data_IF_449889733970
#
_entry.id   IF_449889733970
#
_cell.length_a   1.000
_cell.length_b   1.000
_cell.length_c   1.000
_cell.angle_alpha   90.00
_cell.angle_beta   90.00
_cell.angle_gamma   90.00
#
_symmetry.space_group_name_H-M   'P 1'
#
loop_
_entity.id
_entity.type
_entity.pdbx_description
1 polymer ?
#
# COMPACT_ATOMS: atom_id res chain seq x y z
N UNK A 1 6.69 -0.13 0.64
CA UNK A 1 6.74 0.83 0.43
C UNK A 1 6.80 0.31 -1.47
N UNK A 2 6.02 0.79 -2.25
CA UNK A 2 5.85 0.42 -3.88
C UNK A 2 7.12 1.41 -4.55
N UNK A 3 6.72 2.51 -4.59
CA UNK A 3 8.57 3.06 -4.91
C UNK A 3 9.52 3.44 -4.23
N UNK A 4 9.36 3.07 -2.97
CA UNK A 4 10.84 2.57 -2.10
C UNK A 4 12.06 2.65 -3.09
N UNK A 5 11.93 1.56 -3.85
CA UNK A 5 13.35 1.85 -4.61
C UNK A 5 13.61 2.33 -5.62
N UNK A 6 12.91 3.60 -5.93
CA UNK A 6 12.87 4.87 -6.35
C UNK A 6 13.17 5.87 -5.42
N UNK A 7 11.86 6.03 -4.82
CA UNK A 7 12.32 7.10 -4.01
C UNK A 7 12.48 6.99 -2.73
N UNK A 8 14.11 7.61 -2.23
CA UNK A 8 14.47 7.04 -0.59
C UNK A 8 13.86 7.45 0.18
N UNK A 9 13.39 6.52 1.49
CA UNK A 9 12.83 6.66 2.95
C UNK A 9 12.44 8.00 3.36
N UNK A 10 14.14 8.79 3.15
CA UNK A 10 13.91 10.32 3.88
C UNK A 10 13.09 11.27 3.21
N UNK A 11 12.90 11.02 1.99
CA UNK A 11 12.00 11.99 1.09
C UNK A 11 10.97 12.02 1.75
N UNK A 12 10.29 11.48 2.63
CA UNK A 12 9.05 11.47 3.03
C UNK A 12 8.80 11.15 4.78
N UNK A 13 9.99 11.46 5.42
CA UNK A 13 9.61 10.97 6.36
C UNK A 13 8.92 12.11 7.90
N UNK A 14 9.00 13.43 7.23
CA UNK A 14 7.85 14.28 7.82
C UNK A 14 6.49 13.91 7.47
N UNK A 15 6.28 14.08 6.46
CA UNK A 15 5.12 13.53 5.77
C UNK A 15 4.39 12.24 7.05
N UNK A 16 5.60 11.09 6.83
CA UNK A 16 4.64 10.14 7.77
C UNK A 16 4.93 10.03 9.07
N UNK A 17 5.83 11.51 9.66
CA UNK A 17 5.48 10.72 11.00
C UNK A 17 4.24 11.67 11.60
N UNK A 18 3.59 12.55 10.38
CA UNK A 18 2.17 13.58 10.75
C UNK A 18 1.48 12.70 10.24
N UNK A 19 0.97 11.72 9.46
CA UNK A 19 0.59 10.38 9.52
C UNK A 19 0.52 9.63 10.14
N UNK A 20 0.99 9.21 11.06
CA UNK A 20 1.11 8.56 12.25
C UNK A 20 0.60 9.16 13.46
N UNK A 21 0.69 10.46 13.27
CA UNK A 21 -0.13 11.13 14.76
C UNK A 21 -1.60 11.50 14.45
N UNK A 22 -1.86 11.31 12.49
CA UNK A 22 -3.27 11.55 12.46
C UNK A 22 -4.05 10.13 12.41
N UNK A 23 -3.22 9.35 12.33
CA UNK A 23 -3.90 7.64 12.75
C UNK A 23 -4.28 7.39 13.53
N UNK A 24 -3.53 7.93 15.02
CA UNK A 24 -3.40 7.40 16.22
C UNK A 24 -4.98 8.28 16.74
N UNK A 25 -4.66 10.01 16.19
CA UNK A 25 -5.73 10.71 16.57
C UNK A 25 -6.94 10.27 15.72
N UNK A 26 -7.15 9.54 14.65
CA UNK A 26 -8.33 9.14 14.56
C UNK A 26 -8.85 7.95 14.95
N UNK A 27 -8.20 6.58 15.69
CA UNK A 27 -7.89 6.28 16.66
C UNK A 27 -8.44 5.71 17.90
N UNK A 28 -8.29 7.01 18.56
CA UNK A 28 -9.02 7.58 19.71
C UNK A 28 -10.13 8.64 19.54
N UNK A 29 -10.50 9.03 18.85
CA UNK A 29 -11.40 10.12 18.78
C UNK A 29 -12.81 9.31 18.98
N UNK A 30 -13.65 10.12 19.86
CA UNK A 30 -14.85 9.91 20.39
C UNK A 30 -16.15 10.87 18.92
N UNK A 31 -15.36 11.46 17.86
CA UNK A 31 -16.20 12.25 17.58
C UNK A 31 -15.47 12.52 16.10
N UNK A 32 -16.00 11.91 15.26
CA UNK A 32 -15.62 12.54 13.49
C UNK A 32 -15.17 13.61 13.43
N UNK A 33 -16.17 14.90 13.89
CA UNK A 33 -16.08 16.20 13.80
C UNK A 33 -14.70 16.44 14.32
N UNK A 34 -14.52 16.26 15.71
CA UNK A 34 -13.32 16.52 16.70
C UNK A 34 -12.00 16.12 15.99
N UNK A 35 -11.88 14.74 14.90
CA UNK A 35 -10.95 13.94 14.51
C UNK A 35 -10.64 14.59 13.27
N UNK A 36 -11.82 15.00 12.42
CA UNK A 36 -11.68 15.23 10.95
C UNK A 36 -11.09 16.67 10.96
N UNK A 37 -11.43 17.78 11.91
CA UNK A 37 -11.00 18.96 12.23
C UNK A 37 -9.56 19.31 13.43
N UNK A 38 -9.30 18.51 13.60
CA UNK A 38 -8.10 18.64 14.63
C UNK A 38 -6.53 18.91 13.51
N UNK A 39 -6.25 19.27 14.56
CA UNK A 39 -4.51 19.75 13.53
C UNK A 39 -3.76 18.61 13.01
N UNK A 40 -3.59 17.89 13.76
CA UNK A 40 -3.22 16.34 13.45
C UNK A 40 -3.34 15.98 12.30
N UNK A 41 -4.45 16.19 11.81
CA UNK A 41 -5.49 15.79 10.28
C UNK A 41 -5.61 16.99 9.45
N UNK A 42 -5.13 18.56 9.76
CA UNK A 42 -5.00 19.22 8.99
C UNK A 42 -3.59 19.02 8.54
N UNK A 43 -2.67 19.26 9.32
CA UNK A 43 -1.46 19.34 8.88
C UNK A 43 -1.03 18.21 7.81
N UNK A 44 -1.30 17.08 8.47
CA UNK A 44 -1.16 15.50 7.45
C UNK A 44 -1.51 15.86 6.01
N UNK A 45 -2.88 15.79 5.88
CA UNK A 45 -3.50 16.50 4.94
C UNK A 45 -2.87 17.40 3.76
N UNK A 46 -2.68 18.60 4.63
CA UNK A 46 -1.64 19.37 4.01
C UNK A 46 -0.24 19.23 3.38
N UNK A 47 0.31 18.49 4.14
CA UNK A 47 1.39 18.19 3.96
C UNK A 47 1.89 16.50 3.06
N UNK A 48 0.72 16.38 2.96
CA UNK A 48 0.29 15.34 1.97
C UNK A 48 -0.27 15.73 0.14
N UNK A 49 -0.71 17.17 0.07
CA UNK A 49 -0.87 17.79 -0.31
C UNK A 49 0.12 18.54 -1.20
N UNK A 50 1.02 19.36 -0.14
CA UNK A 50 2.14 19.81 -0.76
C UNK A 50 3.07 19.40 -1.37
N UNK A 51 3.17 17.72 -0.57
CA UNK A 51 4.52 16.91 -1.12
C UNK A 51 4.17 16.25 -2.50
N UNK A 52 2.75 16.19 -2.62
CA UNK A 52 2.52 15.69 -4.06
C UNK A 52 2.36 16.92 -5.49
N UNK A 53 2.02 18.41 -4.74
CA UNK A 53 2.01 19.26 -5.70
C UNK A 53 3.49 19.42 -6.43
N UNK A 54 4.24 19.54 -5.46
CA UNK A 54 5.43 20.11 -5.95
C UNK A 54 6.25 19.21 -6.07
N UNK A 55 6.05 18.00 -6.18
CA UNK A 55 6.67 16.97 -6.67
C UNK A 55 7.55 16.50 -5.67
N UNK A 56 7.81 16.76 -3.98
CA UNK A 56 8.70 16.84 -3.54
C UNK A 56 9.67 15.59 -3.48
N UNK A 57 9.14 14.48 -3.99
CA UNK A 57 10.84 13.30 -4.34
C UNK A 57 11.40 13.77 -5.23
N UNK A 58 11.48 14.96 -6.01
CA UNK A 58 12.27 14.83 -7.69
C UNK A 58 14.09 15.18 -6.59
N UNK A 59 14.36 16.14 -5.73
CA UNK A 59 15.41 16.68 -5.51
C UNK A 59 16.08 15.61 -4.73
N UNK A 60 15.38 14.45 -4.44
CA UNK A 60 15.98 13.30 -3.59
C UNK A 60 16.44 12.20 -4.58
N UNK A 61 16.00 12.29 -5.97
CA UNK A 61 16.75 11.47 -7.13
C UNK A 61 17.87 11.81 -7.27
N UNK A 62 19.12 10.52 -7.37
CA UNK A 62 19.99 10.87 -8.19
C UNK A 62 19.91 9.86 -9.52
N UNK A 63 20.98 9.61 -10.22
CA UNK A 63 20.72 9.71 -11.68
C UNK A 63 20.58 8.72 -12.22
N UNK A 64 20.62 7.66 -10.80
CA UNK A 64 19.69 5.74 -11.14
C UNK A 64 18.16 5.72 -11.42
N UNK A 65 18.33 6.56 -9.75
CA UNK A 65 16.59 6.60 -9.71
C UNK A 65 15.75 7.33 -10.90
N UNK A 66 16.52 8.92 -11.29
CA UNK A 66 15.92 9.20 -12.19
C UNK A 66 16.01 8.64 -14.00
N UNK A 67 17.00 8.15 -14.14
CA UNK A 67 16.87 6.70 -15.22
C UNK A 67 15.55 5.73 -15.31
N UNK A 68 15.38 5.13 -13.74
CA UNK A 68 14.37 4.43 -13.29
C UNK A 68 12.59 5.19 -13.39
N UNK A 69 12.60 6.27 -12.85
CA UNK A 69 11.31 7.14 -12.97
C UNK A 69 10.70 7.30 -14.06
N UNK A 70 11.96 7.62 -15.20
CA UNK A 70 11.44 7.90 -16.02
C UNK A 70 11.27 6.66 -17.52
N UNK A 71 11.30 5.50 -16.99
CA UNK A 71 11.35 4.29 -17.79
C UNK A 71 9.74 3.96 -17.90
N UNK A 72 9.42 2.95 -18.52
CA UNK A 72 7.88 2.30 -18.29
C UNK A 72 7.20 1.79 -17.24
N UNK A 73 6.02 2.92 -16.86
CA UNK A 73 5.21 2.40 -15.60
C UNK A 73 4.96 1.24 -15.96
N UNK A 74 4.33 0.73 -16.83
CA UNK A 74 3.79 -1.20 -17.33
C UNK A 74 5.18 -2.00 -16.93
N UNK A 75 6.02 -1.96 -17.71
CA UNK A 75 7.05 -2.67 -17.00
C UNK A 75 7.65 -2.76 -15.49
N UNK A 76 7.76 -1.42 -15.11
CA UNK A 76 7.55 -1.60 -13.29
C UNK A 76 6.65 -2.24 -13.10
N UNK A 77 5.36 -2.31 -13.59
CA UNK A 77 4.26 -2.55 -12.61
C UNK A 77 4.28 -4.45 -12.93
N UNK A 78 4.53 -4.85 -13.98
CA UNK A 78 4.52 -6.36 -14.24
C UNK A 78 5.69 -7.07 -13.16
N UNK A 79 6.89 -7.14 -13.22
CA UNK A 79 7.79 -6.84 -12.51
C UNK A 79 7.20 -6.63 -10.92
N UNK A 80 6.55 -5.83 -10.42
CA UNK A 80 6.15 -5.65 -8.84
C UNK A 80 5.05 -6.40 -8.35
N UNK A 81 3.89 -6.90 -9.70
CA UNK A 81 2.59 -7.40 -9.41
C UNK A 81 3.57 -8.92 -9.22
N UNK A 82 4.60 -9.70 -9.71
CA UNK A 82 4.75 -11.06 -9.38
C UNK A 82 5.74 -10.80 -8.56
N UNK A 83 5.59 -10.04 -7.64
CA UNK A 83 6.57 -9.29 -6.10
C UNK A 83 5.47 -10.15 -5.49
N UNK A 84 4.35 -8.89 -5.12
CA UNK A 84 3.46 -9.03 -4.31
C UNK A 84 2.56 -10.31 -4.39
N UNK A 85 2.85 -10.87 -5.30
CA UNK A 85 2.37 -12.35 -5.90
C UNK A 85 2.92 -13.16 -5.40
N UNK A 86 4.40 -13.21 -4.96
CA UNK A 86 5.22 -14.36 -4.87
C UNK A 86 5.09 -14.06 -3.05
N UNK A 87 4.85 -13.02 -2.27
CA UNK A 87 4.69 -12.60 -1.49
C UNK A 87 3.34 -13.69 -0.65
N UNK A 88 2.42 -13.56 -1.53
CA UNK A 88 1.11 -13.25 -1.25
C UNK A 88 0.94 -15.50 -1.05
N UNK A 89 1.43 -15.62 -2.14
CA UNK A 89 1.47 -17.41 -2.14
C UNK A 89 2.78 -17.99 -1.44
N UNK A 90 3.26 -17.25 -0.80
CA UNK A 90 4.33 -18.07 0.45
C UNK A 90 3.80 -18.04 1.82
N UNK A 91 3.03 -16.85 1.94
CA UNK A 91 1.90 -16.43 3.51
C UNK A 91 0.90 -17.29 3.10
N UNK A 92 0.14 -17.42 1.94
CA UNK A 92 -1.01 -18.17 2.16
C UNK A 92 -1.31 -19.51 1.24
N UNK A 93 -0.22 -19.95 1.29
CA UNK A 93 -0.41 -21.29 0.74
C UNK A 93 -0.70 -22.66 1.66
N UNK A 94 -0.31 -22.09 3.08
CA UNK A 94 -0.87 -23.04 4.23
C UNK A 94 -2.26 -22.39 4.91
N UNK A 95 -3.05 -23.22 5.87
CA UNK A 95 -3.33 -22.30 6.86
C UNK A 95 -2.69 -22.41 8.12
N UNK A 96 -3.45 -20.63 8.53
CA UNK A 96 -2.48 -19.95 9.23
C UNK A 96 -2.84 -20.29 10.74
N UNK A 97 -4.65 -21.22 10.87
CA UNK A 97 -5.17 -20.92 12.37
C UNK A 97 -5.36 -19.74 12.62
N UNK A 98 -5.61 -19.84 13.75
CA UNK A 98 -5.65 -18.47 14.68
C UNK A 98 -4.96 -17.30 14.86
N UNK A 99 -3.69 -17.61 13.75
CA UNK A 99 -2.54 -16.54 13.18
C UNK A 99 -2.90 -15.45 12.05
N UNK A 100 -4.27 -15.41 11.05
CA UNK A 100 -4.54 -14.65 10.72
C UNK A 100 -4.63 -13.21 10.88
N UNK A 101 -4.73 -12.44 11.65
CA UNK A 101 -5.06 -11.63 11.80
C UNK A 101 -3.99 -11.08 12.05
N UNK A 102 -2.84 -11.51 12.66
CA UNK A 102 -1.64 -11.05 12.28
C UNK A 102 -0.75 -11.04 10.72
N UNK A 103 -1.37 -11.41 9.93
CA UNK A 103 -1.12 -11.37 8.60
C UNK A 103 -1.73 -9.97 7.95
N UNK A 104 -2.95 -9.22 8.36
CA UNK A 104 -3.47 -7.93 8.10
C UNK A 104 -2.49 -6.85 7.56
N UNK A 105 -1.51 -6.27 8.34
CA UNK A 105 -0.78 -5.60 7.34
C UNK A 105 0.04 -5.78 6.37
N UNK A 106 0.02 -7.49 6.24
CA UNK A 106 0.79 -7.73 5.13
C UNK A 106 0.06 -7.61 4.16
N UNK A 107 -1.16 -9.08 4.14
CA UNK A 107 -2.35 -8.87 3.16
C UNK A 107 -2.78 -7.49 2.76
N UNK A 108 -3.01 -6.40 3.72
CA UNK A 108 -3.65 -4.81 3.27
C UNK A 108 -2.45 -4.43 2.05
N UNK A 109 -1.14 -4.44 2.48
CA UNK A 109 -0.05 -3.78 1.59
C UNK A 109 0.20 -4.28 0.17
N UNK A 110 -0.29 -5.80 0.20
CA UNK A 110 0.05 -6.23 -1.10
C UNK A 110 -1.18 -6.19 -2.29
N UNK A 111 -2.61 -5.92 -1.93
CA UNK A 111 -3.20 -5.72 -2.24
C UNK A 111 -3.74 -4.37 -2.55
N UNK A 112 -3.39 -3.11 -2.18
CA UNK A 112 -3.20 -1.92 -2.39
C UNK A 112 -2.24 -2.37 -3.40
N UNK A 113 -0.87 -2.42 -3.42
CA UNK A 113 0.11 -2.59 -4.14
C UNK A 113 -0.70 -2.90 -5.55
N UNK A 114 -1.12 -4.52 -5.70
CA UNK A 114 -1.56 -4.75 -6.69
C UNK A 114 -2.84 -3.75 -7.37
N UNK A 115 -3.54 -3.21 -6.31
CA UNK A 115 -4.31 -2.02 -7.02
C UNK A 115 -3.77 -0.77 -7.37
N UNK A 116 -2.71 -0.77 -7.63
CA UNK A 116 -1.64 0.54 -7.62
C UNK A 116 -0.90 0.12 -9.07
N UNK A 117 -1.00 -1.07 -9.72
CA UNK A 117 -0.14 -1.58 -10.62
C UNK A 117 -1.01 -2.20 -11.49
N UNK A 118 -2.33 -3.00 -11.30
CA UNK A 118 -3.19 -3.96 -12.52
C UNK A 118 -3.08 -2.88 -13.39
N UNK A 119 -4.01 -1.72 -13.31
CA UNK A 119 -4.12 -1.02 -14.49
C UNK A 119 -4.24 -0.94 -16.01
N UNK A 120 -3.36 -1.82 -16.44
CA UNK A 120 -2.79 -2.00 -17.74
C UNK A 120 -3.96 -3.37 -18.05
N UNK A 121 -4.53 -3.86 -17.15
CA UNK A 121 -5.13 -5.58 -17.55
C UNK A 121 -6.47 -5.42 -17.86
N UNK A 122 -7.18 -6.22 -18.11
CA UNK A 122 -8.55 -5.97 -18.58
C UNK A 122 -9.21 -5.95 -16.65
N UNK A 123 -10.09 -5.23 -16.65
CA UNK A 123 -10.57 -5.42 -15.31
C UNK A 123 -11.09 -6.62 -14.91
N UNK A 124 -11.70 -7.01 -15.66
CA UNK A 124 -12.22 -8.43 -15.53
C UNK A 124 -11.10 -9.32 -14.84
N UNK A 125 -9.88 -9.16 -15.49
CA UNK A 125 -8.38 -9.89 -14.96
C UNK A 125 -8.19 -9.66 -14.04
N UNK A 126 -7.46 -8.23 -13.52
CA UNK A 126 -6.79 -7.19 -12.61
C UNK A 126 -7.98 -7.47 -11.17
N UNK A 127 -9.72 -7.60 -11.86
CA UNK A 127 -10.47 -8.20 -10.58
C UNK A 127 -10.38 -9.16 -10.02
N UNK A 128 -10.14 -10.55 -10.90
CA UNK A 128 -10.06 -11.81 -11.15
C UNK A 128 -8.71 -12.03 -10.00
N UNK A 129 -7.54 -11.20 -10.10
CA UNK A 129 -6.64 -11.47 -9.51
C UNK A 129 -6.74 -11.16 -8.11
N UNK A 130 -7.28 -9.87 -7.73
CA UNK A 130 -7.46 -9.02 -6.46
C UNK A 130 -8.68 -10.15 -5.92
N UNK A 131 -9.64 -10.44 -6.88
CA UNK A 131 -10.78 -11.58 -5.52
C UNK A 131 -10.42 -12.97 -5.72
N UNK A 132 -9.49 -13.63 -6.81
CA UNK A 132 -8.77 -15.22 -6.65
C UNK A 132 -8.04 -15.27 -5.58
N UNK A 133 -6.99 -13.76 -5.08
CA UNK A 133 -6.31 -13.66 -3.97
C UNK A 133 -6.92 -13.88 -2.44
N UNK A 134 -8.05 -12.58 -2.50
CA UNK A 134 -9.27 -12.79 -1.51
C UNK A 134 -9.91 -13.99 -1.11
N UNK A 135 -10.68 -14.12 -2.48
CA UNK A 135 -11.24 -15.74 -2.41
C UNK A 135 -10.55 -17.15 -1.99
N UNK A 136 -9.22 -16.75 -2.16
CA UNK A 136 -8.46 -17.94 -1.98
C UNK A 136 -8.57 -17.76 -0.44
N UNK A 137 -8.01 -16.81 0.41
CA UNK A 137 -7.94 -16.39 1.64
C UNK A 137 -9.20 -16.93 2.38
N UNK A 138 -10.34 -16.12 1.92
CA UNK A 138 -11.81 -17.40 2.28
C UNK A 138 -12.11 -18.50 2.69
N UNK A 139 -11.76 -18.88 1.23
CA UNK A 139 -12.33 -20.24 0.78
C UNK A 139 -11.10 -20.99 1.53
N UNK A 140 -10.34 -20.93 2.10
CA UNK A 140 -9.09 -21.65 3.38
C UNK A 140 -10.06 -21.68 4.41
N UNK A 141 -10.50 -20.48 5.12
CA UNK A 141 -11.43 -20.13 6.10
C UNK A 141 -12.26 -21.07 6.58
N UNK A 142 -12.94 -21.24 5.60
CA UNK A 142 -14.11 -21.78 5.25
C UNK A 142 -13.95 -23.99 5.96
N UNK A 143 -13.27 -24.35 5.31
CA UNK A 143 -12.21 -25.61 5.29
C UNK A 143 -12.02 -25.75 6.44
N UNK A 144 -11.42 -24.88 7.68
CA UNK A 144 -11.66 -25.09 9.03
C UNK A 144 -12.40 -25.39 9.91
N UNK A 145 -13.73 -25.18 9.49
CA UNK A 145 -14.97 -25.93 10.33
C UNK A 145 -15.58 -27.02 10.75
N UNK A 146 -15.00 -28.10 10.01
CA UNK A 146 -14.99 -29.44 9.82
C UNK A 146 -13.49 -30.27 9.59
#
# INVERSE_FOLDING_TARGET
>A
MLFGGIVPRKASTHLRDLLTQCEATIASAVSAVTAVYSTETAMAKLALTEWLVSKAWQPFLDAKAQGKISDSFKRFADIHLSRHAAELKSVFCQPLGDRYHDQLPRLTRDIDSILLLAGYYDPVVGASLAGELAGAASRYCDRSTH
#
